data_IF_752316164372
#
_entry.id   IF_752316164372
#
_cell.length_a   1.000
_cell.length_b   1.000
_cell.length_c   1.000
_cell.angle_alpha   90.00
_cell.angle_beta   90.00
_cell.angle_gamma   90.00
#
_symmetry.space_group_name_H-M   'P 1'
#
loop_
_entity.id
_entity.type
_entity.pdbx_description
1 polymer ?
#
# COMPACT_ATOMS: atom_id res chain seq x y z
N UNK A 1 3.36 17.98 -11.16
CA UNK A 1 3.84 18.12 -9.74
C UNK A 1 5.04 18.40 -9.72
N UNK A 2 6.17 19.54 -8.94
CA UNK A 2 7.17 19.38 -9.04
C UNK A 2 7.77 18.08 -7.59
N UNK A 3 8.54 17.00 -7.84
CA UNK A 3 8.84 16.05 -6.72
C UNK A 3 9.52 17.39 -5.64
N UNK A 4 10.07 18.08 -6.00
CA UNK A 4 11.00 19.03 -5.04
C UNK A 4 9.91 19.34 -3.81
N UNK A 5 8.55 19.99 -4.14
CA UNK A 5 7.73 20.06 -3.27
C UNK A 5 7.39 19.01 -2.16
N UNK A 6 6.99 17.40 -2.34
CA UNK A 6 7.00 16.32 -1.53
C UNK A 6 8.26 16.25 -0.70
N UNK A 7 9.55 16.33 -0.55
CA UNK A 7 10.40 16.26 -0.58
C UNK A 7 10.99 17.36 0.60
N UNK A 8 10.49 18.17 0.36
CA UNK A 8 10.35 19.74 1.31
C UNK A 8 9.58 19.28 2.13
N UNK A 9 8.09 19.43 2.07
CA UNK A 9 7.34 18.99 3.45
C UNK A 9 7.99 17.36 3.97
N UNK A 10 8.60 16.43 3.76
CA UNK A 10 9.07 15.75 4.18
C UNK A 10 9.92 16.08 5.39
N UNK A 11 11.11 16.82 4.64
CA UNK A 11 12.34 17.32 5.26
C UNK A 11 11.59 18.43 6.51
N UNK A 12 10.55 19.19 6.21
CA UNK A 12 10.14 19.71 7.49
C UNK A 12 9.06 19.12 8.10
N UNK A 13 9.08 17.86 8.46
CA UNK A 13 7.79 17.32 9.09
C UNK A 13 6.29 17.65 8.71
N UNK A 14 6.44 18.04 7.83
CA UNK A 14 4.81 18.82 7.44
C UNK A 14 3.90 18.02 7.14
N UNK A 15 3.62 16.53 7.94
CA UNK A 15 2.84 15.91 7.68
C UNK A 15 1.05 16.39 7.07
N UNK A 16 0.63 17.21 8.23
CA UNK A 16 -0.65 17.67 7.58
C UNK A 16 -0.52 18.21 6.53
N UNK A 17 0.83 18.89 5.60
CA UNK A 17 0.36 19.51 4.27
C UNK A 17 0.26 18.60 3.16
N UNK A 18 1.38 17.88 3.76
CA UNK A 18 1.94 16.81 2.45
C UNK A 18 0.83 15.56 2.18
N UNK A 19 0.14 15.22 3.42
CA UNK A 19 -1.16 14.41 3.29
C UNK A 19 -2.12 15.50 2.51
N UNK A 20 -2.63 16.75 2.85
CA UNK A 20 -3.50 17.41 1.86
C UNK A 20 -3.50 17.78 0.68
N UNK A 21 -2.15 17.52 0.05
CA UNK A 21 -1.45 17.64 -1.15
C UNK A 21 -1.92 16.39 -1.67
N UNK A 22 -1.23 14.68 -0.91
CA UNK A 22 -1.30 13.97 -1.91
C UNK A 22 -2.93 13.37 -1.59
N UNK A 23 -3.74 14.13 -1.15
CA UNK A 23 -5.58 13.58 -1.50
C UNK A 23 -6.02 14.71 -2.68
N UNK A 24 -5.58 15.35 -2.56
CA UNK A 24 -5.59 16.76 -3.72
C UNK A 24 -5.17 15.93 -5.20
N UNK A 25 -4.69 14.77 -5.36
CA UNK A 25 -3.53 14.72 -6.74
C UNK A 25 -4.39 13.53 -6.94
N UNK A 26 -4.60 13.24 -8.40
CA UNK A 26 -5.11 12.16 -9.03
C UNK A 26 -4.24 10.82 -8.69
N UNK A 27 -4.75 9.50 -8.77
CA UNK A 27 -4.04 7.88 -8.10
C UNK A 27 -2.79 8.58 -8.85
N UNK A 28 -2.57 7.96 -10.11
CA UNK A 28 -1.44 8.32 -10.65
C UNK A 28 -0.49 8.84 -10.39
N UNK A 29 -0.64 10.48 -10.11
CA UNK A 29 0.42 11.47 -9.62
C UNK A 29 0.71 11.53 -8.38
N UNK A 30 -0.18 10.47 -7.43
CA UNK A 30 0.33 10.27 -5.46
C UNK A 30 0.99 9.15 -5.57
N UNK A 31 0.87 8.07 -6.50
CA UNK A 31 1.83 6.84 -6.93
C UNK A 31 3.08 7.05 -7.15
N UNK A 32 3.28 8.29 -8.20
CA UNK A 32 4.38 8.70 -8.75
C UNK A 32 5.18 9.20 -7.55
N UNK A 33 4.61 10.05 -6.58
CA UNK A 33 5.02 10.88 -5.70
C UNK A 33 5.45 9.94 -4.48
N UNK A 34 4.83 9.13 -4.11
CA UNK A 34 4.89 7.80 -2.99
C UNK A 34 6.44 7.10 -3.47
N UNK A 35 6.44 6.98 -4.92
CA UNK A 35 7.91 6.18 -5.22
C UNK A 35 9.37 6.72 -5.08
N UNK A 36 8.93 8.07 -5.13
CA UNK A 36 10.22 9.02 -4.90
C UNK A 36 10.17 9.48 -3.25
N UNK A 37 9.39 8.88 -2.27
CA UNK A 37 9.31 9.12 -0.99
C UNK A 37 10.89 8.08 -0.09
N UNK A 38 11.20 8.49 0.78
CA UNK A 38 11.60 7.32 2.19
C UNK A 38 10.92 6.89 2.36
N UNK A 39 11.22 5.21 2.56
CA UNK A 39 10.62 4.02 2.98
C UNK A 39 9.62 4.37 3.96
N UNK A 40 10.62 4.24 4.99
CA UNK A 40 9.45 4.79 6.39
C UNK A 40 8.46 5.88 6.24
N UNK A 41 8.70 6.69 5.17
CA UNK A 41 7.38 7.87 4.53
C UNK A 41 6.38 7.38 3.45
N UNK A 42 6.51 6.37 3.09
CA UNK A 42 5.64 5.79 1.94
C UNK A 42 4.90 5.11 3.03
N UNK A 43 4.99 4.24 4.27
CA UNK A 43 4.43 3.54 4.90
C UNK A 43 3.05 4.71 5.61
N UNK A 44 3.80 5.50 6.25
CA UNK A 44 3.08 6.79 6.98
C UNK A 44 2.16 7.75 6.28
N UNK A 45 2.51 7.96 4.97
CA UNK A 45 1.69 8.44 4.10
C UNK A 45 0.42 7.35 3.62
N UNK A 46 0.72 6.12 3.19
CA UNK A 46 -0.03 5.31 2.98
C UNK A 46 -1.06 4.79 4.03
N UNK A 47 -0.53 4.83 5.58
CA UNK A 47 -1.52 4.65 6.54
C UNK A 47 -2.56 6.11 6.97
N UNK A 48 -1.94 7.43 6.09
CA UNK A 48 -2.98 8.16 6.46
C UNK A 48 -4.08 8.33 5.50
N UNK A 49 -4.46 7.59 4.74
CA UNK A 49 -5.51 7.24 3.30
C UNK A 49 -6.42 6.95 4.14
N UNK A 50 -7.49 7.14 3.07
CA UNK A 50 -8.76 6.75 3.22
C UNK A 50 -8.33 5.45 2.78
N UNK A 51 -9.35 4.48 3.60
CA UNK A 51 -9.36 3.24 2.74
C UNK A 51 -9.79 2.11 1.25
N UNK A 52 -10.76 3.36 1.20
CA UNK A 52 -10.43 3.22 -0.64
C UNK A 52 -9.08 3.42 -1.63
N UNK A 53 -9.09 5.07 -0.74
CA UNK A 53 -8.08 5.34 -1.70
C UNK A 53 -6.29 4.99 -1.70
N UNK A 54 -5.91 3.98 -0.29
CA UNK A 54 -5.03 3.37 -0.24
C UNK A 54 -5.51 1.94 -1.01
N UNK A 55 -6.33 1.22 -1.27
CA UNK A 55 -6.10 0.19 -2.12
C UNK A 55 -6.16 0.69 -3.62
N UNK A 56 -6.96 1.41 -4.20
CA UNK A 56 -6.85 2.28 -5.05
C UNK A 56 -5.32 2.61 -5.74
N UNK A 57 -4.87 3.44 -4.89
CA UNK A 57 -3.13 3.56 -5.14
C UNK A 57 -2.36 2.80 -5.10
N UNK A 58 -2.48 1.66 -4.42
CA UNK A 58 -1.83 0.33 -4.51
C UNK A 58 -1.68 -0.09 -5.80
N UNK A 59 -2.86 0.09 -6.68
CA UNK A 59 -2.83 -0.47 -8.03
C UNK A 59 -1.98 0.17 -9.03
N UNK A 60 -1.71 1.44 -8.72
CA UNK A 60 -0.90 2.45 -9.25
C UNK A 60 0.39 2.22 -9.70
N UNK A 61 0.93 1.35 -7.27
CA UNK A 61 2.38 1.30 -7.87
C UNK A 61 2.99 0.31 -8.70
N UNK A 62 4.21 0.34 -8.83
CA UNK A 62 4.80 -0.55 -9.59
C UNK A 62 5.24 -1.39 -8.95
N UNK A 63 5.24 -2.87 -9.43
CA UNK A 63 5.36 -4.38 -8.34
C UNK A 63 6.68 -4.12 -7.87
N UNK A 64 7.81 -3.49 -7.84
CA UNK A 64 8.71 -3.10 -7.04
C UNK A 64 8.74 -2.38 -5.74
N UNK A 65 7.83 -1.72 -5.87
CA UNK A 65 7.86 -0.66 -4.86
C UNK A 65 6.14 -1.90 -3.98
N UNK A 66 5.46 -1.85 -4.76
CA UNK A 66 4.37 -3.00 -4.34
C UNK A 66 5.03 -4.00 -3.19
N UNK A 67 5.90 -4.79 -3.44
CA UNK A 67 7.04 -5.56 -2.91
C UNK A 67 7.37 -5.46 -1.46
N UNK A 68 7.76 -4.02 -2.14
CA UNK A 68 8.54 -3.12 -0.56
C UNK A 68 7.71 -2.73 0.19
N UNK A 69 6.46 -1.89 0.01
CA UNK A 69 5.32 -1.73 1.00
C UNK A 69 5.19 -3.38 1.94
N UNK A 70 5.08 -4.25 1.65
CA UNK A 70 4.65 -5.63 1.97
C UNK A 70 5.80 -5.90 3.12
N UNK A 71 7.10 -5.36 3.09
CA UNK A 71 8.29 -5.91 3.74
C UNK A 71 8.50 -4.74 4.53
N UNK A 72 7.91 -3.65 4.49
CA UNK A 72 8.06 -2.43 5.06
C UNK A 72 7.08 -2.15 6.55
N UNK A 73 5.85 -2.85 6.04
CA UNK A 73 4.35 -2.48 6.63
C UNK A 73 4.52 -3.21 7.95
N UNK A 74 4.05 -3.05 8.98
CA UNK A 74 3.77 -3.81 10.25
C UNK A 74 2.70 -4.91 10.40
N UNK A 75 2.68 -6.19 10.60
CA UNK A 75 1.46 -7.16 10.77
C UNK A 75 0.51 -6.65 10.33
N UNK A 76 0.29 -5.37 11.77
CA UNK A 76 -0.95 -4.59 11.50
C UNK A 76 -1.51 -3.63 10.71
N UNK A 77 -0.66 -3.44 9.76
CA UNK A 77 -1.13 -2.14 8.86
C UNK A 77 -0.87 -3.10 7.57
N UNK A 78 -0.13 -4.01 7.21
CA UNK A 78 -0.97 -5.16 6.13
C UNK A 78 -2.02 -5.64 6.59
N UNK A 79 -2.13 -6.48 7.23
CA UNK A 79 -3.70 -6.88 7.25
C UNK A 79 -4.56 -5.68 6.99
N UNK A 80 -4.43 -4.40 7.95
CA UNK A 80 -5.42 -3.78 7.39
C UNK A 80 -5.55 -3.68 5.96
N UNK A 81 -4.49 -3.27 5.39
CA UNK A 81 -4.38 -2.70 4.07
C UNK A 81 -4.90 -4.19 2.66
N UNK A 82 -4.37 -5.56 3.10
CA UNK A 82 -5.11 -6.42 2.73
C UNK A 82 -6.50 -7.03 2.52
N UNK A 83 -7.52 -6.47 3.98
CA UNK A 83 -8.84 -6.53 4.32
C UNK A 83 -9.29 -5.39 3.55
N UNK A 84 -8.75 -4.40 2.60
CA UNK A 84 -9.21 -3.11 1.88
C UNK A 84 -9.27 -3.28 0.71
N UNK A 85 -8.08 -4.15 0.38
CA UNK A 85 -8.14 -4.43 -1.34
C UNK A 85 -9.25 -5.37 -1.82
N UNK A 86 -9.73 -4.97 -3.43
CA UNK A 86 -10.70 -6.09 -3.61
C UNK A 86 -10.64 -7.30 -3.90
N UNK A 87 -11.36 -8.66 -3.45
CA UNK A 87 -10.90 -9.58 -3.81
C UNK A 87 -9.83 -10.71 -4.77
N UNK A 88 -10.17 -9.91 -5.87
CA UNK A 88 -9.21 -10.23 -7.15
C UNK A 88 -8.03 -9.55 -7.20
N UNK A 89 -7.77 -8.57 -6.74
CA UNK A 89 -6.80 -7.59 -6.71
C UNK A 89 -5.71 -7.97 -5.51
N UNK A 90 -6.41 -8.17 -4.46
CA UNK A 90 -5.61 -8.73 -3.30
C UNK A 90 -5.13 -10.33 -4.19
N UNK A 91 -5.75 -11.26 -4.32
CA UNK A 91 -5.00 -12.53 -5.24
C UNK A 91 -3.99 -12.25 -6.05
N UNK A 92 -4.64 -11.36 -6.79
CA UNK A 92 -3.46 -10.95 -8.20
C UNK A 92 -1.92 -10.17 -7.25
N UNK A 93 -2.20 -9.54 -6.13
CA UNK A 93 -0.77 -9.30 -5.84
C UNK A 93 -0.02 -10.26 -4.75
N UNK A 94 -1.01 -11.27 -4.30
CA UNK A 94 -0.37 -12.30 -3.47
C UNK A 94 0.39 -13.48 -4.39
N UNK A 95 -0.15 -13.59 -5.88
CA UNK A 95 0.06 -14.36 -6.62
C UNK A 95 1.84 -13.66 -6.99
N UNK A 96 2.25 -12.77 -7.31
CA UNK A 96 3.53 -11.89 -7.64
C UNK A 96 4.87 -12.26 -6.37
N UNK A 97 4.24 -12.36 -5.12
CA UNK A 97 5.04 -12.55 -3.86
C UNK A 97 5.55 -13.64 -3.70
N UNK A 98 6.94 -13.67 -3.13
CA UNK A 98 7.04 -15.16 -2.67
C UNK A 98 6.18 -15.68 -1.67
N UNK A 99 6.76 -17.20 -1.89
CA UNK A 99 5.06 -18.18 -1.00
C UNK A 99 5.39 -17.62 0.56
N UNK A 100 6.74 -17.39 1.04
CA UNK A 100 7.30 -17.26 2.33
C UNK A 100 5.97 -15.74 3.36
N UNK A 101 6.20 -14.93 2.31
CA UNK A 101 5.15 -13.63 2.17
C UNK A 101 4.17 -13.72 2.18
N UNK A 102 3.55 -14.67 1.06
CA UNK A 102 1.82 -15.28 0.87
C UNK A 102 1.77 -15.87 2.39
N UNK A 103 2.37 -16.89 2.60
CA UNK A 103 1.73 -17.07 3.61
C UNK A 103 2.21 -16.50 5.11
N UNK A 104 2.77 -15.09 5.25
CA UNK A 104 2.51 -14.52 6.54
C UNK A 104 1.16 -13.50 6.05
N UNK A 105 1.07 -12.84 4.80
CA UNK A 105 -0.13 -11.92 4.31
C UNK A 105 -1.77 -12.46 4.46
N UNK A 106 -1.48 -14.19 4.38
CA UNK A 106 -2.55 -14.80 4.78
C UNK A 106 -3.15 -14.94 6.01
N UNK A 107 -1.84 -15.35 6.84
CA UNK A 107 -2.15 -15.20 8.14
C UNK A 107 -2.90 -13.50 9.25
N UNK A 108 -3.01 -12.68 8.65
CA UNK A 108 -3.22 -11.49 9.18
C UNK A 108 -4.59 -11.17 8.33
N UNK A 109 -5.15 -12.31 7.44
CA UNK A 109 -6.32 -11.85 7.12
C UNK A 109 -7.53 -12.08 8.52
N UNK A 110 -8.61 -11.95 8.39
CA UNK A 110 -9.69 -12.71 9.29
C UNK A 110 -10.02 -13.75 8.34
N UNK A 111 -10.88 -14.68 8.78
CA UNK A 111 -11.27 -16.62 8.59
C UNK A 111 -12.05 -16.33 7.13
N UNK A 112 -12.40 -14.96 6.91
CA UNK A 112 -14.09 -15.04 5.73
C UNK A 112 -12.63 -14.65 4.76
N UNK A 113 -11.83 -13.64 4.91
CA UNK A 113 -10.70 -13.40 3.73
C UNK A 113 -9.48 -14.02 3.45
N UNK A 114 -9.41 -14.84 4.70
CA UNK A 114 -8.74 -15.72 3.88
C UNK A 114 -9.01 -17.07 3.54
N UNK A 115 -9.88 -17.43 3.55
CA UNK A 115 -10.76 -18.68 2.80
C UNK A 115 -10.67 -18.16 1.72
N UNK A 116 -11.34 -16.67 1.34
CA UNK A 116 -11.46 -16.32 -0.36
C UNK A 116 -10.34 -16.45 -0.85
N UNK A 117 -8.94 -15.91 -0.11
CA UNK A 117 -7.77 -15.28 -0.72
C UNK A 117 -7.15 -16.57 -0.96
N UNK A 118 -7.49 -17.83 0.07
CA UNK A 118 -6.84 -19.40 -0.58
C UNK A 118 -7.75 -19.81 -1.78
N UNK A 119 -9.07 -19.63 -2.09
CA UNK A 119 -9.55 -20.14 -2.80
C UNK A 119 -9.72 -19.79 -4.52
N UNK A 120 -9.70 -18.31 -4.37
CA UNK A 120 -9.07 -17.75 -5.65
C UNK A 120 -7.37 -17.92 -5.97
N UNK A 121 -6.48 -18.11 -5.14
CA UNK A 121 -5.14 -18.89 -5.19
C UNK A 121 -5.07 -20.21 -5.59
N UNK A 122 -6.23 -21.12 -5.30
CA UNK A 122 -5.84 -22.62 -5.58
C UNK A 122 -5.46 -23.19 -4.59
N UNK A 123 -5.44 -23.06 -3.17
CA UNK A 123 -4.20 -23.49 -2.29
C UNK A 123 -5.51 -23.86 -0.78
#
# INVERSE_FOLDING_TARGET
MEISTVQELIAQEKWSELRELLNGLPLPEAAEALAHTPKPVRVRIFSSLSRHDSGELFSYLTPQIQASLWTELTDREAGELLAQLRPDDRTGILEELPPHTISRLLNLLGPEDRQEAQQLLGI
#
